data_IF_962631700584
#
_entry.id   IF_962631700584
#
_cell.length_a   1.000
_cell.length_b   1.000
_cell.length_c   1.000
_cell.angle_alpha   90.00
_cell.angle_beta   90.00
_cell.angle_gamma   90.00
#
_symmetry.space_group_name_H-M   'P 1'
#
loop_
_entity.id
_entity.type
_entity.pdbx_description
1 polymer ?
#
# COMPACT_ATOMS: atom_id res chain seq x y z
N UNK A 1 62.12 15.60 -20.30
CA UNK A 1 61.29 16.14 -18.74
C UNK A 1 60.44 16.85 -18.28
N UNK A 2 60.18 17.58 -20.22
CA UNK A 2 58.39 18.25 -19.93
C UNK A 2 57.48 17.09 -20.19
N UNK A 3 57.51 16.15 -20.41
CA UNK A 3 56.49 15.21 -20.27
C UNK A 3 55.45 14.65 -19.55
N UNK A 4 56.00 15.17 -18.39
CA UNK A 4 55.82 14.39 -17.01
C UNK A 4 54.59 15.25 -16.16
N UNK A 5 55.28 16.62 -16.58
CA UNK A 5 54.30 17.90 -15.99
C UNK A 5 52.98 18.03 -16.61
N UNK A 6 52.97 17.64 -18.15
CA UNK A 6 51.59 18.20 -18.74
C UNK A 6 50.57 16.97 -18.38
N UNK A 7 51.18 16.01 -18.57
CA UNK A 7 50.34 14.95 -18.04
C UNK A 7 49.32 14.90 -16.34
N UNK A 8 50.12 15.56 -14.99
CA UNK A 8 49.65 15.70 -14.15
C UNK A 8 48.58 17.25 -14.10
N UNK A 9 48.99 17.91 -14.77
CA UNK A 9 47.55 19.19 -14.62
C UNK A 9 46.48 18.97 -15.56
N UNK A 10 46.35 18.14 -16.57
CA UNK A 10 45.16 17.81 -16.76
C UNK A 10 43.87 16.99 -15.86
N UNK A 11 45.00 16.41 -15.10
CA UNK A 11 43.74 15.52 -13.72
C UNK A 11 43.36 15.88 -13.09
N UNK A 12 44.09 16.98 -12.02
CA UNK A 12 43.52 18.02 -11.45
C UNK A 12 42.47 19.17 -11.61
N UNK A 13 41.93 19.32 -12.70
CA UNK A 13 41.13 20.17 -13.36
C UNK A 13 40.00 19.72 -14.00
N UNK A 14 39.87 18.41 -14.29
CA UNK A 14 38.78 17.49 -14.77
C UNK A 14 38.09 17.09 -13.33
N UNK A 15 38.88 16.77 -12.52
CA UNK A 15 38.19 15.70 -11.08
C UNK A 15 37.46 16.55 -10.52
N UNK A 16 37.77 18.24 -10.65
CA UNK A 16 37.14 19.47 -9.81
C UNK A 16 35.82 19.65 -10.61
N UNK A 17 35.57 19.42 -11.45
CA UNK A 17 34.59 20.20 -12.75
C UNK A 17 33.29 18.74 -12.32
N UNK A 18 34.02 17.59 -12.12
CA UNK A 18 32.57 16.93 -12.04
C UNK A 18 32.16 16.03 -10.69
N UNK A 19 33.17 16.95 -9.79
CA UNK A 19 33.07 16.80 -8.00
C UNK A 19 31.22 18.00 -7.65
N UNK A 20 31.65 19.13 -8.57
CA UNK A 20 30.49 19.90 -8.48
C UNK A 20 29.24 19.97 -9.48
N UNK A 21 29.43 19.22 -10.77
CA UNK A 21 28.27 19.19 -10.91
C UNK A 21 27.36 17.57 -10.67
N UNK A 22 28.04 17.06 -9.92
CA UNK A 22 27.28 15.49 -9.30
C UNK A 22 26.67 15.95 -8.46
N UNK A 23 26.93 17.22 -7.29
CA UNK A 23 26.66 17.44 -6.18
C UNK A 23 24.92 18.24 -6.27
N UNK A 24 25.24 19.18 -7.59
CA UNK A 24 24.07 19.44 -8.31
C UNK A 24 23.44 19.04 -8.70
N UNK A 25 23.38 18.18 -9.36
CA UNK A 25 22.30 16.77 -9.98
C UNK A 25 21.57 15.60 -8.76
N UNK A 26 22.41 15.43 -7.92
CA UNK A 26 21.52 15.14 -6.84
C UNK A 26 20.89 15.91 -5.94
N UNK A 27 21.35 17.50 -5.56
CA UNK A 27 20.29 18.17 -4.70
C UNK A 27 19.18 18.55 -5.60
N UNK A 28 19.13 18.61 -6.91
CA UNK A 28 18.54 18.92 -8.35
C UNK A 28 16.95 17.25 -7.68
N UNK A 29 17.81 16.73 -8.09
CA UNK A 29 16.76 15.63 -7.72
C UNK A 29 16.02 14.85 -6.73
N UNK A 30 17.07 15.40 -6.05
CA UNK A 30 16.47 15.43 -4.53
C UNK A 30 14.98 16.18 -4.48
N UNK A 31 15.31 17.29 -4.74
CA UNK A 31 14.14 18.56 -4.80
C UNK A 31 12.78 17.86 -5.10
N UNK A 32 13.02 17.44 -6.85
CA UNK A 32 12.26 16.99 -7.47
C UNK A 32 11.61 15.41 -7.26
N UNK A 33 12.27 14.80 -6.23
CA UNK A 33 11.40 13.65 -5.68
C UNK A 33 10.60 14.10 -4.23
N UNK A 34 11.31 15.21 -3.85
CA UNK A 34 9.93 15.49 -2.71
C UNK A 34 9.18 16.79 -3.42
N UNK A 35 9.18 17.33 -4.22
CA UNK A 35 8.07 18.16 -4.97
C UNK A 35 6.84 17.18 -5.52
N UNK A 36 7.49 15.77 -6.11
CA UNK A 36 6.98 14.76 -6.50
C UNK A 36 5.78 13.90 -5.48
N UNK A 37 6.36 13.47 -4.51
CA UNK A 37 5.87 12.92 -3.30
C UNK A 37 5.34 13.82 -2.82
N UNK A 38 5.62 15.37 -2.55
CA UNK A 38 4.08 16.15 -1.95
C UNK A 38 2.89 16.23 -2.99
N UNK A 39 3.00 16.14 -4.40
CA UNK A 39 2.26 16.69 -5.20
C UNK A 39 1.44 15.26 -5.21
N UNK A 40 1.62 13.86 -4.77
CA UNK A 40 1.10 12.72 -4.82
C UNK A 40 -0.19 12.49 -3.94
N UNK A 41 0.89 13.02 -2.56
CA UNK A 41 0.52 13.12 -0.63
C UNK A 41 -1.10 13.87 -1.00
N UNK A 42 -0.69 15.52 -1.65
CA UNK A 42 -1.66 16.66 -2.26
C UNK A 42 -2.98 16.08 -3.07
N UNK A 43 -2.59 15.17 -4.27
CA UNK A 43 -3.76 14.71 -5.05
C UNK A 43 -4.74 13.56 -4.23
N UNK A 44 -4.01 12.62 -3.52
CA UNK A 44 -4.23 11.56 -2.40
C UNK A 44 -4.99 12.37 -1.86
N UNK A 45 -4.64 13.05 -1.41
CA UNK A 45 -5.87 13.93 0.17
C UNK A 45 -6.97 14.62 -0.88
N UNK A 46 -6.91 15.02 -1.67
CA UNK A 46 -8.05 15.88 -2.54
C UNK A 46 -8.64 14.66 -3.45
N UNK A 47 -8.49 13.31 -3.35
CA UNK A 47 -9.28 12.15 -3.46
C UNK A 47 -9.92 11.86 -2.15
N UNK A 48 -9.37 12.23 -1.28
CA UNK A 48 -9.78 11.45 0.40
C UNK A 48 -10.48 12.07 1.34
N UNK A 49 -12.04 12.52 0.38
CA UNK A 49 -13.25 11.93 1.28
C UNK A 49 -13.46 10.32 0.99
N UNK A 50 -12.45 9.85 0.03
CA UNK A 50 -12.72 8.16 0.06
C UNK A 50 -11.04 7.45 -0.75
N UNK A 51 -10.57 7.42 0.03
CA UNK A 51 -9.27 7.00 -0.23
C UNK A 51 -8.84 5.61 0.40
N UNK A 52 -9.73 5.70 1.87
CA UNK A 52 -8.93 4.76 2.70
C UNK A 52 -10.57 3.60 1.99
N UNK A 53 -11.31 4.20 1.72
CA UNK A 53 -12.36 3.19 0.83
C UNK A 53 -11.94 2.58 -0.59
N UNK A 54 -11.12 2.71 -1.20
CA UNK A 54 -10.80 2.60 -2.41
C UNK A 54 -9.42 1.40 -2.68
N UNK A 55 -8.60 1.49 -1.51
CA UNK A 55 -7.65 0.52 -1.53
C UNK A 55 -8.06 -0.98 -0.53
N UNK A 56 -8.59 -0.34 0.98
CA UNK A 56 -9.31 -1.24 1.78
C UNK A 56 -10.16 -1.93 0.64
N UNK A 57 -11.18 -1.20 0.14
CA UNK A 57 -12.14 -2.05 -0.83
C UNK A 57 -11.83 -2.99 -2.00
N UNK A 58 -11.38 -2.17 -3.00
CA UNK A 58 -10.56 -3.13 -3.83
C UNK A 58 -9.51 -4.60 -3.14
N UNK A 59 -8.97 -4.32 -2.20
CA UNK A 59 -8.37 -5.33 -1.42
C UNK A 59 -9.14 -6.19 -1.12
N UNK A 60 -10.45 -5.85 0.08
CA UNK A 60 -11.16 -6.61 0.08
C UNK A 60 -12.10 -7.36 -0.80
N UNK A 61 -12.51 -7.21 -2.07
CA UNK A 61 -13.38 -6.92 -2.97
C UNK A 61 -12.19 -8.83 -3.99
N UNK A 62 -10.77 -8.44 -3.89
CA UNK A 62 -10.27 -9.40 -4.23
C UNK A 62 -9.99 -10.14 -3.70
N UNK A 63 -9.63 -9.83 -2.08
CA UNK A 63 -9.69 -10.96 -1.03
C UNK A 63 -11.11 -11.78 -1.29
N UNK A 64 -12.23 -11.41 -0.80
CA UNK A 64 -13.28 -11.97 -0.66
C UNK A 64 -13.71 -13.02 -2.21
N UNK A 65 -13.59 -12.56 -3.18
CA UNK A 65 -13.77 -13.11 -4.21
C UNK A 65 -12.83 -14.66 -4.42
N UNK A 66 -11.62 -14.26 -3.75
CA UNK A 66 -10.51 -15.62 -3.72
C UNK A 66 -10.46 -16.48 -2.99
N UNK A 67 -11.12 -15.65 -1.67
CA UNK A 67 -11.56 -16.68 -0.35
C UNK A 67 -13.05 -17.82 -0.57
N UNK A 68 -13.86 -17.04 -1.44
CA UNK A 68 -15.15 -17.51 -2.10
C UNK A 68 -15.15 -19.22 -2.86
N UNK A 69 -13.75 -17.99 -4.28
CA UNK A 69 -13.35 -19.54 -5.27
C UNK A 69 -12.17 -20.76 -4.23
N UNK A 70 -11.86 -20.21 -3.39
CA UNK A 70 -10.71 -21.20 -2.81
C UNK A 70 -12.02 -21.77 -1.85
N UNK A 71 -12.63 -21.04 -1.13
CA UNK A 71 -13.61 -22.27 -0.37
C UNK A 71 -14.73 -23.30 -1.29
N UNK A 72 -14.63 -22.77 -2.09
CA UNK A 72 -16.14 -23.50 -3.13
C UNK A 72 -15.17 -24.66 -3.40
N UNK A 73 -13.69 -24.61 -4.18
CA UNK A 73 -12.90 -25.13 -5.04
C UNK A 73 -12.48 -26.29 -3.41
N UNK A 74 -12.03 -26.04 -2.30
CA UNK A 74 -12.03 -26.56 -1.30
C UNK A 74 -13.02 -27.92 -0.78
N UNK A 75 -14.19 -27.33 -0.62
CA UNK A 75 -15.32 -28.28 -0.30
C UNK A 75 -15.69 -29.02 -1.28
N UNK A 76 -15.52 -28.72 -2.50
CA UNK A 76 -15.63 -29.79 -3.68
C UNK A 76 -14.57 -31.22 -3.96
N UNK A 77 -13.21 -31.12 -2.85
CA UNK A 77 -12.36 -31.34 -2.62
C UNK A 77 -12.90 -32.31 -1.96
N UNK A 78 -12.86 -31.76 -0.68
CA UNK A 78 -13.64 -32.65 0.82
C UNK A 78 -14.75 -33.32 0.30
N UNK A 79 -15.56 -33.04 -0.28
CA UNK A 79 -16.63 -33.50 -0.41
C UNK A 79 -16.42 -34.80 -1.20
N UNK A 80 -15.34 -34.93 -2.09
CA UNK A 80 -14.97 -35.86 -3.11
C UNK A 80 -14.31 -37.01 -2.55
N UNK A 81 -13.70 -36.72 -1.24
CA UNK A 81 -12.46 -37.50 -0.17
C UNK A 81 -13.27 -38.07 0.42
N UNK A 82 -14.58 -37.13 1.34
CA UNK A 82 -15.57 -38.04 2.21
C UNK A 82 -16.47 -39.07 1.65
N UNK A 83 -16.59 -39.03 0.47
CA UNK A 83 -17.49 -39.99 -0.08
C UNK A 83 -16.38 -40.96 -0.43
N UNK A 84 -15.42 -40.74 -0.57
CA UNK A 84 -14.43 -42.01 -0.86
C UNK A 84 -13.32 -42.56 -0.13
N UNK A 85 -13.15 -42.22 1.16
CA UNK A 85 -12.39 -42.60 2.16
C UNK A 85 -13.25 -42.63 3.94
N UNK A 86 -14.21 -42.27 4.01
CA UNK A 86 -14.69 -42.03 5.17
C UNK A 86 -15.80 -42.83 5.88
N UNK A 87 -15.26 -44.32 5.65
CA UNK A 87 -16.65 -45.24 6.37
C UNK A 87 -16.69 -45.43 7.86
N UNK A 88 -15.56 -45.21 8.10
CA UNK A 88 -15.30 -45.28 8.98
C UNK A 88 -15.69 -44.05 10.21
N UNK A 89 -15.28 -42.90 9.70
CA UNK A 89 -15.92 -41.79 10.43
C UNK A 89 -17.21 -41.71 10.41
N UNK A 90 -17.84 -41.93 9.57
CA UNK A 90 -19.26 -42.32 9.16
C UNK A 90 -20.02 -42.73 10.24
N UNK A 91 -19.55 -44.10 10.62
CA UNK A 91 -19.65 -44.74 11.60
C UNK A 91 -19.91 -44.31 13.63
N UNK A 92 -18.99 -43.63 13.95
CA UNK A 92 -18.82 -42.96 15.19
C UNK A 92 -19.94 -41.87 14.88
N UNK A 93 -19.89 -40.72 13.80
CA UNK A 93 -20.92 -40.02 13.88
C UNK A 93 -22.37 -39.91 13.91
N UNK A 94 -22.64 -41.24 13.43
CA UNK A 94 -23.77 -41.78 13.29
C UNK A 94 -24.54 -42.72 14.66
N UNK A 95 -23.49 -42.78 14.90
CA UNK A 95 -23.50 -43.55 16.56
C UNK A 95 -24.08 -42.31 17.62
N UNK A 96 -22.83 -41.10 17.67
CA UNK A 96 -23.22 -40.18 18.33
C UNK A 96 -24.51 -39.08 18.26
N UNK A 97 -25.10 -39.21 17.03
CA UNK A 97 -26.29 -38.10 16.48
C UNK A 97 -27.34 -39.35 16.75
N UNK A 98 -27.26 -40.62 16.68
CA UNK A 98 -28.19 -41.52 16.71
C UNK A 98 -28.28 -41.17 18.27
N UNK A 99 -27.54 -41.07 18.99
CA UNK A 99 -28.07 -40.68 20.62
C UNK A 99 -28.68 -39.53 21.03
N UNK A 100 -28.05 -38.93 20.18
CA UNK A 100 -28.96 -37.34 20.10
C UNK A 100 -30.44 -37.05 19.78
N UNK A 101 -30.81 -38.40 19.28
CA UNK A 101 -32.45 -38.77 18.55
C UNK A 101 -32.43 -38.26 17.57
N UNK A 102 -31.32 -38.26 16.39
CA UNK A 102 -31.96 -37.49 15.27
C UNK A 102 -32.09 -39.07 14.17
N UNK A 103 -32.72 -38.63 13.22
CA UNK A 103 -33.06 -39.84 12.38
C UNK A 103 -31.88 -40.46 11.25
N UNK A 104 -31.55 -41.94 11.11
CA UNK A 104 -30.74 -42.49 10.76
C UNK A 104 -30.24 -42.75 9.33
N UNK A 105 -31.64 -42.29 8.49
CA UNK A 105 -31.32 -42.99 6.85
C UNK A 105 -30.93 -41.70 6.07
N UNK A 106 -30.87 -40.57 6.45
CA UNK A 106 -30.37 -39.19 5.77
C UNK A 106 -29.09 -39.18 5.70
N UNK A 107 -28.31 -40.12 4.62
CA UNK A 107 -27.21 -40.03 4.52
C UNK A 107 -26.27 -38.87 4.06
N UNK A 108 -27.38 -38.05 3.72
CA UNK A 108 -26.56 -36.59 3.08
C UNK A 108 -26.50 -36.06 3.99
N UNK A 109 -27.46 -35.80 4.76
CA UNK A 109 -27.02 -35.02 6.63
C UNK A 109 -25.71 -35.59 7.00
N UNK A 110 -25.50 -36.73 6.88
CA UNK A 110 -23.81 -36.70 7.56
C UNK A 110 -23.25 -36.85 7.05
N UNK A 111 -23.11 -36.80 5.73
CA UNK A 111 -21.73 -36.08 4.08
C UNK A 111 -21.61 -34.86 4.53
N UNK A 112 -22.87 -34.10 5.05
CA UNK A 112 -23.06 -32.50 4.78
C UNK A 112 -22.08 -32.18 6.51
N UNK A 113 -22.82 -32.81 7.40
CA UNK A 113 -21.57 -32.64 8.52
C UNK A 113 -20.05 -33.10 8.52
N UNK A 114 -20.02 -34.13 8.19
CA UNK A 114 -18.54 -34.65 7.99
C UNK A 114 -17.68 -33.31 7.21
N UNK A 115 -18.31 -32.46 6.13
CA UNK A 115 -17.64 -31.85 5.12
C UNK A 115 -17.50 -30.90 6.19
N UNK A 116 -18.74 -30.21 6.60
CA UNK A 116 -18.37 -29.23 7.44
C UNK A 116 -17.52 -29.26 8.42
N UNK A 117 -17.27 -30.12 9.15
CA UNK A 117 -16.46 -30.16 10.05
C UNK A 117 -15.00 -30.31 9.73
N UNK A 118 -14.45 -30.71 8.36
CA UNK A 118 -13.16 -30.80 8.17
C UNK A 118 -12.93 -29.46 7.40
N UNK A 119 -13.80 -29.13 7.02
CA UNK A 119 -13.69 -27.44 6.26
C UNK A 119 -13.63 -26.42 7.27
N UNK A 120 -14.03 -26.90 8.82
CA UNK A 120 -13.65 -25.50 9.71
C UNK A 120 -12.58 -25.69 10.57
N UNK A 121 -12.44 -26.78 11.29
CA UNK A 121 -11.49 -28.07 11.70
C UNK A 121 -10.15 -27.68 10.87
N UNK A 122 -9.71 -28.45 9.72
CA UNK A 122 -8.65 -28.37 9.08
C UNK A 122 -8.05 -26.67 8.63
N UNK A 123 -9.04 -26.30 7.90
CA UNK A 123 -9.21 -25.03 7.27
C UNK A 123 -9.50 -23.81 7.59
N UNK A 124 -9.35 -24.09 8.72
CA UNK A 124 -9.49 -22.65 9.49
C UNK A 124 -10.88 -21.84 8.82
N UNK A 125 -11.51 -21.93 7.75
CA UNK A 125 -12.60 -21.18 7.40
C UNK A 125 -13.87 -21.22 8.87
N UNK A 126 -13.54 -20.20 9.27
CA UNK A 126 -14.41 -19.51 10.32
C UNK A 126 -15.38 -19.39 9.12
N UNK A 127 -16.85 -19.79 10.04
CA UNK A 127 -18.25 -19.09 9.55
C UNK A 127 -18.21 -17.19 9.84
N UNK A 128 -18.39 -16.46 8.42
CA UNK A 128 -18.14 -15.48 8.13
C UNK A 128 -18.42 -14.33 9.37
N UNK A 129 -17.83 -14.30 10.05
CA UNK A 129 -17.95 -13.41 11.23
C UNK A 129 -17.74 -12.06 10.98
N UNK A 130 -18.35 -11.31 10.86
CA UNK A 130 -18.27 -9.59 10.91
C UNK A 130 -17.36 -8.87 11.30
N UNK A 131 -16.73 -8.14 10.14
CA UNK A 131 -16.06 -7.09 10.11
C UNK A 131 -15.04 -7.24 11.76
N UNK A 132 -13.84 -7.32 11.54
CA UNK A 132 -12.79 -6.74 11.70
C UNK A 132 -12.50 -5.08 11.83
N UNK A 133 -13.16 -4.58 12.24
CA UNK A 133 -13.16 -3.11 12.34
C UNK A 133 -12.07 -2.66 13.64
N UNK A 134 -11.08 -2.48 12.91
CA UNK A 134 -10.18 -1.17 12.94
C UNK A 134 -9.91 -0.13 12.44
N UNK A 135 -10.99 0.31 12.41
CA UNK A 135 -11.63 1.87 11.79
C UNK A 135 -10.82 2.44 13.33
N UNK A 136 -9.29 2.62 13.38
CA UNK A 136 -8.91 3.23 14.09
C UNK A 136 -8.47 5.17 13.36
N UNK A 137 -9.67 6.31 12.68
CA UNK A 137 -9.78 6.71 12.17
C UNK A 137 -8.86 8.38 12.84
N UNK A 138 -7.96 8.83 13.77
CA UNK A 138 -7.33 9.60 14.23
C UNK A 138 -5.85 9.84 14.40
N UNK A 139 -5.49 8.73 14.08
CA UNK A 139 -3.82 8.50 14.16
C UNK A 139 -3.00 9.71 12.87
N UNK A 140 -3.98 9.53 11.21
CA UNK A 140 -3.19 9.34 10.26
C UNK A 140 -3.31 11.09 10.32
N UNK A 141 -3.92 11.56 10.61
CA UNK A 141 -3.92 13.34 10.49
C UNK A 141 -2.56 13.84 11.43
N UNK A 142 -2.33 12.92 12.45
CA UNK A 142 -0.98 13.48 12.74
C UNK A 142 0.25 12.77 12.60
N UNK A 143 0.01 11.63 12.05
CA UNK A 143 1.48 11.38 10.80
C UNK A 143 1.60 12.27 9.44
N UNK A 144 0.26 12.47 8.93
CA UNK A 144 0.35 13.26 7.63
C UNK A 144 1.09 14.74 8.27
N UNK A 145 0.68 15.68 9.34
CA UNK A 145 0.99 16.85 9.85
C UNK A 145 2.59 16.50 10.06
N UNK A 146 2.59 15.67 10.87
CA UNK A 146 4.31 15.09 11.17
C UNK A 146 5.07 14.70 9.39
N UNK A 147 4.99 14.31 8.99
CA UNK A 147 5.57 14.47 7.36
C UNK A 147 5.29 15.43 6.69
N UNK A 148 4.74 15.88 6.82
CA UNK A 148 4.28 17.78 6.07
C UNK A 148 5.42 18.38 7.20
N UNK A 149 5.72 18.19 7.89
CA UNK A 149 6.38 19.22 9.07
C UNK A 149 7.45 18.28 8.34
N UNK A 150 8.07 17.36 8.06
CA UNK A 150 9.25 16.69 7.84
C UNK A 150 9.62 17.08 6.68
N UNK A 151 9.33 17.08 5.72
CA UNK A 151 8.90 17.27 4.05
C UNK A 151 9.63 18.88 4.16
N UNK A 152 9.35 20.09 4.66
CA UNK A 152 9.12 21.30 5.13
C UNK A 152 10.57 21.59 5.47
N UNK A 153 11.28 20.69 6.56
CA UNK A 153 12.63 20.40 6.81
C UNK A 153 13.46 20.34 6.00
N UNK A 154 13.46 18.67 5.00
CA UNK A 154 13.89 18.85 4.38
C UNK A 154 14.30 19.42 3.26
N UNK A 155 12.92 20.09 2.43
CA UNK A 155 13.05 21.29 1.54
C UNK A 155 13.89 22.21 1.77
N UNK A 156 13.70 22.86 3.47
CA UNK A 156 14.69 23.78 3.97
C UNK A 156 16.37 23.48 4.04
N UNK A 157 16.40 22.02 4.05
CA UNK A 157 17.98 21.57 4.35
C UNK A 157 18.71 21.87 2.33
N UNK A 158 17.43 21.14 2.00
CA UNK A 158 18.30 21.13 0.54
C UNK A 158 18.02 22.43 -0.27
N UNK A 159 17.04 23.42 -0.03
CA UNK A 159 16.96 24.83 -0.36
C UNK A 159 18.37 25.50 0.00
N UNK A 160 19.10 25.12 1.42
CA UNK A 160 20.53 25.49 2.19
C UNK A 160 21.37 25.03 1.26
N UNK A 161 21.47 23.98 1.06
CA UNK A 161 22.15 23.12 0.45
C UNK A 161 22.39 23.49 -1.23
N UNK A 162 21.51 23.82 -2.11
CA UNK A 162 21.25 24.30 -2.90
C UNK A 162 22.31 25.70 -3.13
N UNK A 163 21.20 26.54 -2.45
CA UNK A 163 22.21 28.12 -2.11
C UNK A 163 23.68 28.08 -2.26
N UNK A 164 23.93 27.11 -1.17
CA UNK A 164 25.10 27.05 -0.54
C UNK A 164 26.62 26.83 -2.25
N UNK A 165 25.64 25.97 -3.22
CA UNK A 165 26.67 25.28 -4.61
C UNK A 165 26.58 26.46 -5.84
N UNK A 166 25.16 27.11 -5.75
CA UNK A 166 24.99 28.46 -6.77
C UNK A 166 25.64 29.49 -6.54
N UNK A 167 26.28 29.56 -5.27
CA UNK A 167 26.58 30.96 -4.31
C UNK A 167 25.36 32.06 -4.40
N UNK A 168 24.02 31.76 -4.59
CA UNK A 168 23.08 32.75 -4.30
C UNK A 168 22.66 32.86 -3.20
N UNK A 169 21.59 34.21 -2.87
CA UNK A 169 21.07 34.23 -1.78
C UNK A 169 20.35 32.83 -1.13
N UNK A 170 20.35 32.57 0.12
CA UNK A 170 19.85 31.41 0.79
C UNK A 170 18.63 31.32 1.00
N UNK A 171 18.34 33.00 0.70
CA UNK A 171 16.84 32.78 1.14
C UNK A 171 16.16 32.93 -0.20
N UNK A 172 16.66 33.40 -1.06
CA UNK A 172 15.68 33.15 -2.51
C UNK A 172 15.74 31.79 -2.96
N UNK A 173 16.62 31.64 -2.94
CA UNK A 173 16.85 29.77 -3.37
C UNK A 173 15.75 28.57 -2.94
N UNK A 174 15.68 28.64 -1.71
CA UNK A 174 15.26 28.23 -0.54
C UNK A 174 13.32 28.96 -1.09
N UNK A 175 13.15 30.15 -0.96
CA UNK A 175 11.87 30.72 -1.31
C UNK A 175 10.91 30.09 -2.63
N UNK A 176 11.89 30.40 -4.11
CA UNK A 176 11.73 29.46 -5.16
C UNK A 176 11.45 28.00 -5.25
N UNK A 177 11.94 27.41 -4.55
CA UNK A 177 11.70 25.81 -4.51
C UNK A 177 10.60 25.91 -3.28
N UNK A 178 10.46 26.19 -2.79
CA UNK A 178 8.88 26.44 -1.61
C UNK A 178 8.23 27.05 -2.81
N UNK A 179 7.83 27.83 -3.50
CA UNK A 179 6.75 28.43 -4.31
C UNK A 179 6.38 27.16 -5.31
N UNK A 180 7.29 26.86 -5.53
CA UNK A 180 7.32 25.79 -7.08
C UNK A 180 6.54 24.56 -6.85
N UNK A 181 6.94 23.91 -5.73
CA UNK A 181 6.72 22.81 -4.83
C UNK A 181 4.88 23.05 -4.49
N UNK A 182 4.38 24.22 -4.03
CA UNK A 182 3.19 24.86 -3.80
C UNK A 182 2.22 24.92 -5.12
N UNK A 183 3.06 25.41 -6.08
CA UNK A 183 2.03 25.50 -6.87
C UNK A 183 2.21 23.61 -7.74
N UNK A 184 2.92 23.08 -7.82
CA UNK A 184 2.65 21.53 -8.41
C UNK A 184 1.54 21.02 -7.31
N UNK A 185 1.60 21.06 -6.09
CA UNK A 185 0.63 20.48 -4.74
C UNK A 185 -0.73 21.40 -4.98
N UNK A 186 -0.70 22.07 -5.06
CA UNK A 186 -1.92 23.39 -5.94
C UNK A 186 -2.51 22.54 -7.03
N UNK A 187 -2.17 22.68 -8.21
CA UNK A 187 -2.46 21.44 -9.45
C UNK A 187 -2.14 20.23 -8.96
N UNK A 188 -1.94 19.46 -8.40
CA UNK A 188 -2.22 18.30 -7.90
C UNK A 188 -3.40 18.07 -7.36
N UNK A 189 -3.74 18.81 -6.24
CA UNK A 189 -4.90 18.89 -5.82
C UNK A 189 -5.97 19.30 -6.65
N UNK A 190 -6.10 20.56 -7.42
CA UNK A 190 -7.43 20.70 -8.51
C UNK A 190 -7.41 19.13 -9.28
N UNK A 191 -6.77 19.01 -9.89
CA UNK A 191 -6.74 17.80 -10.72
C UNK A 191 -7.44 16.54 -9.82
N UNK A 192 -7.29 16.41 -8.77
CA UNK A 192 -7.54 14.91 -8.00
C UNK A 192 -9.09 15.72 -7.57
N UNK A 193 -9.06 17.09 -7.22
CA UNK A 193 -10.56 17.62 -6.95
C UNK A 193 -11.84 16.96 -7.84
N UNK A 194 -10.82 17.73 -9.25
CA UNK A 194 -11.90 17.53 -10.53
C UNK A 194 -12.20 16.19 -10.75
N UNK A 195 -11.48 15.25 -11.03
CA UNK A 195 -11.31 14.04 -11.09
C UNK A 195 -12.57 12.95 -10.35
N UNK A 196 -12.26 13.84 -8.81
CA UNK A 196 -13.39 13.50 -7.78
C UNK A 196 -14.96 13.79 -8.36
N UNK A 197 -15.16 14.92 -8.98
CA UNK A 197 -16.39 15.81 -9.43
C UNK A 197 -17.14 15.03 -10.65
N UNK A 198 -16.01 14.45 -11.87
CA UNK A 198 -16.15 14.15 -12.98
C UNK A 198 -16.88 12.56 -12.75
N UNK A 199 -16.19 11.55 -11.86
CA UNK A 199 -16.23 10.36 -11.29
C UNK A 199 -17.67 10.48 -10.74
N UNK A 200 -18.45 11.35 -10.23
CA UNK A 200 -20.41 11.61 -9.49
C UNK A 200 -19.86 10.14 -8.64
N UNK A 201 -18.77 10.39 -7.87
CA UNK A 201 -18.35 9.67 -6.16
C UNK A 201 -18.99 10.67 -5.41
N UNK A 202 -20.44 11.18 -5.14
CA UNK A 202 -21.32 11.55 -4.29
C UNK A 202 -21.73 10.57 -3.42
N UNK A 203 -21.33 10.38 -2.20
CA UNK A 203 -21.55 9.33 -1.02
C UNK A 203 -21.19 7.70 -1.36
#
# INVERSE_FOLDING_TARGET
MEDIEVGKKKEKDQESHGKGEYVKSVVYAGLDAIVTSFSLISFISATQHSSDGISMGLGNYMSSSTEKDVAAKEKSVTEWDVTNHSDSQRQELVQKYHLLGMDINDATMYKNILVDEKMTTEKRLTPPDEEGRMVSLPFDMVKFIGACFMALLALAVLGIAKAKITKQNHVWSVAISVRNGAFAAVAAYALGWTLRNVANLED
#
